data_IF_216846349114
#
_entry.id   IF_216846349114
#
_cell.length_a   1.000
_cell.length_b   1.000
_cell.length_c   1.000
_cell.angle_alpha   90.00
_cell.angle_beta   90.00
_cell.angle_gamma   90.00
#
_symmetry.space_group_name_H-M   'P 1'
#
loop_
_entity.id
_entity.type
_entity.pdbx_description
1 polymer ?
#
# COMPACT_ATOMS: atom_id res chain seq x y z
N UNK A 1 2.90 3.04 2.49
CA UNK A 1 3.84 3.33 1.13
C UNK A 1 3.25 2.60 -0.18
N UNK A 2 2.28 1.26 0.06
CA UNK A 2 1.67 1.02 -1.18
C UNK A 2 1.02 1.99 -1.73
N UNK A 3 0.15 2.82 -1.03
CA UNK A 3 -0.73 3.78 -2.11
C UNK A 3 0.28 4.98 -2.92
N UNK A 4 1.60 4.98 -2.43
CA UNK A 4 2.45 5.56 -3.54
C UNK A 4 3.05 4.55 -4.32
N UNK A 5 2.82 3.45 -4.94
CA UNK A 5 3.63 2.49 -5.62
C UNK A 5 2.29 2.40 -6.91
N UNK A 6 0.97 2.46 -5.93
CA UNK A 6 -0.17 2.23 -7.40
C UNK A 6 0.03 3.83 -8.19
N UNK A 7 0.45 4.73 -7.52
CA UNK A 7 -0.10 5.74 -7.98
C UNK A 7 1.13 5.85 -8.98
N UNK A 8 2.23 5.77 -8.62
CA UNK A 8 3.78 5.66 -9.88
C UNK A 8 3.46 5.09 -10.89
N UNK A 9 2.68 3.54 -10.73
CA UNK A 9 2.78 2.70 -10.87
C UNK A 9 1.66 2.93 -12.22
N UNK A 10 0.41 4.05 -12.19
CA UNK A 10 -0.50 4.78 -13.29
C UNK A 10 0.42 5.95 -14.21
N UNK A 11 1.18 6.67 -13.29
CA UNK A 11 1.66 7.30 -14.06
C UNK A 11 2.89 7.41 -14.78
N UNK A 12 3.92 6.14 -14.28
CA UNK A 12 4.58 5.57 -15.50
C UNK A 12 3.74 4.77 -16.78
N UNK A 13 2.72 4.23 -16.55
CA UNK A 13 2.10 3.71 -17.65
C UNK A 13 1.58 5.03 -18.57
N UNK A 14 1.28 6.28 -18.32
CA UNK A 14 0.93 7.50 -18.85
C UNK A 14 2.24 8.20 -19.50
N UNK A 15 3.32 7.60 -18.79
CA UNK A 15 4.49 8.01 -19.09
C UNK A 15 5.23 7.40 -20.67
N UNK A 16 4.80 6.14 -20.20
CA UNK A 16 4.92 4.81 -21.42
C UNK A 16 4.41 5.13 -22.72
N UNK A 17 3.15 5.30 -22.06
CA UNK A 17 1.76 5.69 -23.60
C UNK A 17 2.27 6.92 -24.55
N UNK A 18 2.35 8.06 -23.20
CA UNK A 18 2.94 9.26 -24.04
C UNK A 18 4.38 9.55 -25.00
N UNK A 19 5.19 8.64 -24.53
CA UNK A 19 5.87 8.09 -25.85
C UNK A 19 5.64 7.08 -26.94
N UNK A 20 4.91 6.62 -26.72
CA UNK A 20 3.99 5.97 -28.28
C UNK A 20 3.58 4.65 -27.70
N UNK A 21 4.24 3.81 -26.33
CA UNK A 21 4.48 2.05 -25.94
C UNK A 21 2.68 2.06 -25.70
N UNK A 22 2.08 0.91 -26.43
CA UNK A 22 0.94 0.13 -26.52
C UNK A 22 0.66 -0.58 -24.90
N UNK A 23 0.81 0.77 -23.47
CA UNK A 23 0.84 -0.24 -22.31
C UNK A 23 -0.63 0.48 -21.96
N UNK A 24 -1.37 -0.42 -20.90
CA UNK A 24 -2.55 -0.29 -20.30
C UNK A 24 -2.36 -1.18 -18.60
N UNK A 25 -3.88 -0.73 -18.34
CA UNK A 25 -4.07 -1.16 -16.96
C UNK A 25 -4.59 -2.91 -17.07
N UNK A 26 -4.48 -3.16 -18.75
CA UNK A 26 -5.12 -4.48 -18.91
C UNK A 26 -3.68 -5.12 -19.51
N UNK A 27 -2.93 -4.70 -19.89
CA UNK A 27 -1.60 -5.43 -20.08
C UNK A 27 -1.26 -6.37 -19.46
N UNK A 28 -0.86 -7.98 -20.18
CA UNK A 28 -0.60 -9.16 -19.51
C UNK A 28 1.26 -9.01 -18.86
N UNK A 29 1.00 -9.21 -17.37
CA UNK A 29 2.01 -9.55 -16.98
C UNK A 29 1.66 -11.16 -16.93
N UNK A 30 3.25 -12.00 -16.71
CA UNK A 30 3.38 -12.79 -16.65
C UNK A 30 4.44 -13.41 -15.37
N UNK A 31 3.68 -14.03 -14.39
CA UNK A 31 4.61 -14.56 -13.27
C UNK A 31 4.53 -16.13 -13.29
N UNK A 32 6.28 -16.34 -13.75
CA UNK A 32 7.25 -17.64 -13.55
C UNK A 32 7.84 -18.24 -12.18
N UNK A 33 7.54 -19.22 -11.88
CA UNK A 33 8.64 -19.69 -10.64
C UNK A 33 9.94 -19.30 -10.97
N UNK A 34 10.53 -19.47 -10.14
CA UNK A 34 12.20 -18.64 -10.48
C UNK A 34 12.84 -20.02 -10.15
N UNK A 35 12.22 -21.53 -9.43
CA UNK A 35 12.80 -22.59 -9.20
C UNK A 35 12.35 -23.76 -9.51
N UNK A 36 13.12 -24.88 -10.43
CA UNK A 36 12.28 -25.46 -10.96
C UNK A 36 11.66 -26.91 -10.36
N UNK A 37 12.22 -26.70 -9.18
CA UNK A 37 11.40 -28.15 -7.92
C UNK A 37 9.28 -27.01 -7.96
N UNK A 38 9.28 -26.04 -7.92
CA UNK A 38 8.25 -25.25 -7.72
C UNK A 38 8.02 -24.94 -9.45
N UNK A 39 8.30 -25.51 -10.05
CA UNK A 39 7.83 -25.24 -11.50
C UNK A 39 6.77 -25.97 -11.77
N UNK A 40 7.24 -27.63 -11.17
CA UNK A 40 6.33 -29.06 -11.56
C UNK A 40 4.84 -29.01 -10.22
N UNK A 41 5.00 -27.71 -9.28
CA UNK A 41 4.09 -27.74 -8.76
C UNK A 41 3.29 -26.19 -8.78
N UNK A 42 3.90 -25.38 -9.61
CA UNK A 42 3.32 -24.22 -9.80
C UNK A 42 3.48 -23.93 -11.14
N UNK A 43 2.17 -23.19 -11.69
CA UNK A 43 2.17 -22.92 -13.68
C UNK A 43 2.56 -21.48 -13.15
N UNK A 44 2.82 -21.10 -14.38
CA UNK A 44 2.93 -19.86 -15.11
C UNK A 44 1.36 -18.87 -14.22
N UNK A 45 1.96 -17.60 -14.09
CA UNK A 45 0.42 -17.40 -13.57
C UNK A 45 -0.05 -16.00 -14.57
N UNK A 46 -0.96 -15.78 -15.25
CA UNK A 46 -1.20 -14.13 -16.10
C UNK A 46 -2.16 -13.34 -15.18
N UNK A 47 -1.55 -12.42 -15.22
CA UNK A 47 -1.93 -11.20 -13.77
C UNK A 47 -2.15 -9.84 -14.83
N UNK A 48 -2.39 -8.77 -14.41
CA UNK A 48 -2.66 -7.53 -15.45
C UNK A 48 -2.17 -6.06 -13.88
N UNK A 49 -1.77 -5.13 -14.48
CA UNK A 49 -1.84 -4.13 -13.88
C UNK A 49 -3.40 -3.66 -12.57
N UNK A 50 -4.20 -3.91 -13.07
CA UNK A 50 -5.61 -3.69 -12.88
C UNK A 50 -5.81 -4.52 -11.71
N UNK A 51 -5.53 -6.00 -11.87
CA UNK A 51 -5.67 -6.72 -10.91
C UNK A 51 -4.74 -6.97 -9.67
N UNK A 52 -3.39 -6.80 -9.84
CA UNK A 52 -1.99 -6.38 -8.70
C UNK A 52 -2.57 -4.90 -7.78
N UNK A 53 -3.07 -3.95 -8.42
CA UNK A 53 -3.67 -2.74 -7.74
C UNK A 53 -4.52 -3.34 -6.74
N UNK A 54 -6.01 -4.10 -7.75
CA UNK A 54 -6.97 -4.40 -6.97
C UNK A 54 -6.73 -4.72 -5.96
N UNK A 55 -6.18 -6.55 -5.48
CA UNK A 55 -4.84 -7.26 -4.65
C UNK A 55 -4.60 -6.44 -3.78
N UNK A 56 -3.93 -5.59 -4.35
CA UNK A 56 -3.19 -4.27 -2.89
C UNK A 56 -4.30 -3.54 -2.37
N UNK A 57 -5.45 -3.04 -2.81
CA UNK A 57 -6.22 -2.47 -2.15
C UNK A 57 -7.04 -3.45 -1.13
N UNK A 58 -7.43 -4.83 -1.52
CA UNK A 58 -8.58 -5.17 -1.07
C UNK A 58 -7.89 -6.26 -0.05
N UNK A 59 -6.71 -6.24 0.08
CA UNK A 59 -6.13 -7.64 0.69
C UNK A 59 -4.45 -6.81 0.87
N UNK A 60 -4.37 -5.75 0.72
CA UNK A 60 -2.72 -5.60 0.98
C UNK A 60 -1.69 -6.75 0.61
N UNK A 61 -1.69 -6.68 -0.20
CA UNK A 61 -1.14 -8.28 -0.84
C UNK A 61 0.50 -7.61 -1.26
N UNK A 62 1.54 -8.09 -0.74
CA UNK A 62 2.86 -8.04 -0.51
C UNK A 62 3.70 -8.34 -2.23
N UNK A 63 3.14 -9.53 -2.30
CA UNK A 63 3.76 -10.07 -3.95
C UNK A 63 3.00 -9.51 -5.25
N UNK A 64 1.87 -8.81 -5.05
CA UNK A 64 1.11 -7.74 -6.12
C UNK A 64 2.16 -6.29 -5.81
N UNK A 65 2.52 -6.01 -4.78
CA UNK A 65 3.15 -4.58 -4.69
C UNK A 65 4.73 -4.88 -4.75
N UNK A 66 5.38 -6.01 -4.79
CA UNK A 66 6.55 -6.34 -5.14
C UNK A 66 6.65 -6.16 -6.56
N UNK A 67 5.59 -6.86 -7.81
CA UNK A 67 5.28 -6.63 -8.83
C UNK A 67 5.53 -5.29 -9.76
N UNK A 68 4.80 -3.96 -8.70
CA UNK A 68 4.34 -2.89 -9.11
C UNK A 68 5.85 -2.41 -8.83
N UNK A 69 6.29 -2.71 -8.02
CA UNK A 69 8.18 -1.94 -7.46
C UNK A 69 9.15 -2.46 -8.50
N UNK A 70 8.76 -3.47 -8.84
CA UNK A 70 10.12 -3.94 -9.63
C UNK A 70 9.54 -3.12 -11.57
N UNK A 71 8.11 -3.10 -12.03
CA UNK A 71 7.91 -1.77 -12.90
C UNK A 71 8.46 -0.57 -12.68
N UNK A 72 8.00 0.17 -11.16
CA UNK A 72 8.26 0.92 -11.06
C UNK A 72 10.09 1.77 -10.78
N UNK A 73 10.64 1.03 -9.95
CA UNK A 73 11.65 0.99 -9.88
C UNK A 73 12.13 2.05 -8.79
N UNK A 74 12.96 1.89 -7.75
CA UNK A 74 13.38 2.57 -6.83
C UNK A 74 13.82 4.07 -7.10
N UNK A 75 14.49 4.16 -7.58
CA UNK A 75 15.43 5.37 -7.96
C UNK A 75 14.22 6.05 -8.38
N UNK A 76 13.12 5.61 -9.68
CA UNK A 76 12.14 6.70 -10.05
C UNK A 76 11.13 6.64 -9.51
N UNK A 77 10.74 6.04 -8.19
CA UNK A 77 10.04 6.30 -6.90
C UNK A 77 10.54 6.97 -6.23
N UNK A 78 11.30 7.38 -5.81
CA UNK A 78 11.88 8.26 -4.82
C UNK A 78 11.96 9.64 -5.41
N UNK A 79 13.02 9.57 -6.85
CA UNK A 79 12.53 10.53 -7.26
C UNK A 79 11.40 11.56 -7.60
N UNK A 80 10.65 10.78 -8.23
CA UNK A 80 9.11 11.23 -8.18
C UNK A 80 8.47 11.70 -7.22
N UNK A 81 8.08 10.90 -6.01
CA UNK A 81 7.76 11.48 -4.62
C UNK A 81 8.41 12.82 -4.14
N UNK A 82 9.80 12.46 -4.30
CA UNK A 82 10.57 14.04 -4.24
C UNK A 82 9.90 15.17 -4.91
N UNK A 83 9.96 15.05 -6.17
CA UNK A 83 9.55 15.92 -7.15
C UNK A 83 7.94 16.77 -6.65
N UNK A 84 6.96 15.76 -6.48
CA UNK A 84 5.78 15.98 -6.06
C UNK A 84 5.71 16.29 -4.73
N UNK A 85 6.39 17.06 -3.83
CA UNK A 85 6.95 17.51 -2.61
C UNK A 85 6.58 16.80 -1.70
N UNK A 86 6.50 15.14 -1.93
CA UNK A 86 6.60 14.17 -1.16
C UNK A 86 8.26 13.96 -0.49
N UNK A 87 8.63 14.57 0.52
CA UNK A 87 10.19 14.29 0.57
C UNK A 87 10.14 13.61 1.66
N UNK A 88 9.38 12.78 2.89
CA UNK A 88 9.63 12.41 3.55
C UNK A 88 8.65 10.57 3.24
N UNK A 89 8.81 10.41 1.78
CA UNK A 89 8.22 9.53 1.58
C UNK A 89 9.18 8.35 0.68
N UNK A 90 9.70 7.09 1.33
CA UNK A 90 10.73 6.44 0.49
C UNK A 90 10.54 5.08 0.60
N UNK A 91 11.08 4.25 -0.95
CA UNK A 91 11.11 2.72 -0.75
C UNK A 91 12.29 2.87 -1.08
N UNK A 92 12.23 1.80 -0.11
CA UNK A 92 14.17 1.44 -0.04
C UNK A 92 14.13 -0.73 -0.40
N UNK A 93 13.01 -1.44 -0.11
CA UNK A 93 13.12 -2.58 -0.42
C UNK A 93 11.77 -3.12 -0.31
N UNK A 94 11.48 -4.61 -1.15
CA UNK A 94 11.09 -5.02 -1.11
C UNK A 94 9.92 -5.32 -0.27
N UNK A 95 8.49 -6.01 -0.27
CA UNK A 95 7.64 -6.72 1.38
C UNK A 95 8.68 -8.40 1.25
N UNK A 96 8.15 -8.60 2.82
CA UNK A 96 8.54 -9.72 2.89
C UNK A 96 7.12 -10.78 2.65
N UNK A 97 6.85 -12.10 1.83
CA UNK A 97 8.36 -12.89 1.23
C UNK A 97 8.45 -12.13 0.28
N UNK A 98 9.67 -12.15 -0.29
CA UNK A 98 10.50 -11.87 -1.69
C UNK A 98 9.68 -13.22 -2.34
N UNK A 99 9.35 -12.46 -3.66
CA UNK A 99 8.66 -13.47 -4.76
C UNK A 99 9.74 -14.36 -5.61
N UNK A 100 9.16 -15.80 -5.30
CA UNK A 100 10.10 -16.55 -6.72
C UNK A 100 9.88 -16.92 -7.40
N UNK A 101 9.36 -15.84 -8.39
CA UNK A 101 9.10 -15.85 -9.47
C UNK A 101 9.92 -14.40 -10.56
N UNK A 102 10.08 -15.20 -11.56
CA UNK A 102 10.22 -14.04 -12.87
C UNK A 102 9.48 -13.46 -13.15
N UNK A 103 9.32 -12.13 -13.54
CA UNK A 103 8.31 -11.22 -13.92
C UNK A 103 8.77 -11.39 -15.88
N UNK A 104 7.35 -11.94 -16.77
CA UNK A 104 7.65 -11.44 -18.07
C UNK A 104 6.24 -10.27 -18.45
N UNK A 105 6.90 -9.00 -18.73
CA UNK A 105 6.07 -8.09 -18.83
C UNK A 105 6.03 -8.17 -20.57
N UNK A 106 4.25 -8.23 -21.00
CA UNK A 106 4.09 -8.02 -22.05
C UNK A 106 4.59 -6.49 -23.46
N UNK A 107 5.13 -5.63 -22.58
CA UNK A 107 6.05 -4.47 -22.64
C UNK A 107 7.05 -4.57 -22.67
N UNK A 108 8.01 -5.35 -22.52
CA UNK A 108 9.19 -5.78 -22.15
C UNK A 108 10.20 -5.49 -22.88
N UNK A 109 9.79 -6.33 -24.15
CA UNK A 109 10.50 -5.67 -25.59
C UNK A 109 10.34 -4.14 -26.24
N UNK A 110 9.43 -3.27 -25.92
CA UNK A 110 9.55 -1.91 -26.03
C UNK A 110 9.85 -1.04 -24.49
N UNK A 111 10.63 -1.58 -23.00
CA UNK A 111 11.01 -0.87 -22.74
C UNK A 111 12.54 -1.15 -22.58
N UNK A 112 13.65 -1.73 -23.54
CA UNK A 112 14.94 -1.96 -23.61
C UNK A 112 15.16 -2.14 -22.36
N UNK A 113 15.46 -3.46 -22.13
CA UNK A 113 16.30 -3.54 -20.74
C UNK A 113 16.41 -2.80 -19.71
N UNK A 114 15.35 -1.69 -19.05
CA UNK A 114 15.81 -1.16 -17.87
C UNK A 114 14.56 -1.34 -17.23
N UNK A 115 13.99 -2.60 -16.77
CA UNK A 115 13.02 -2.58 -15.84
C UNK A 115 14.43 -2.75 -14.65
N UNK A 116 14.61 -2.01 -13.91
CA UNK A 116 15.63 -2.14 -13.04
C UNK A 116 15.85 -3.38 -12.56
N UNK A 117 16.96 -3.97 -12.46
CA UNK A 117 17.28 -4.96 -11.00
C UNK A 117 17.64 -4.18 -10.22
N UNK A 118 17.80 -5.04 -9.09
CA UNK A 118 17.87 -4.58 -7.73
C UNK A 118 19.26 -4.04 -7.45
N UNK A 119 20.37 -3.60 -8.60
CA UNK A 119 21.78 -3.37 -8.10
C UNK A 119 21.96 -1.96 -8.73
N UNK A 120 20.82 -1.13 -8.76
CA UNK A 120 21.19 0.05 -9.03
C UNK A 120 19.96 0.99 -7.84
N UNK A 121 19.63 0.60 -6.90
CA UNK A 121 19.21 1.08 -5.99
C UNK A 121 20.00 1.78 -5.11
N UNK A 122 19.72 3.56 -5.25
CA UNK A 122 20.38 4.25 -4.10
C UNK A 122 19.33 4.62 -3.01
N UNK A 123 19.96 3.65 -1.36
CA UNK A 123 19.08 3.81 -0.40
C UNK A 123 19.13 4.69 0.33
N UNK A 124 18.18 5.49 0.40
CA UNK A 124 17.62 6.41 1.58
C UNK A 124 17.67 6.31 2.53
N UNK A 125 18.76 6.62 3.61
CA UNK A 125 18.78 6.30 5.19
C UNK A 125 18.41 7.52 5.43
N UNK A 126 17.85 7.31 6.33
CA UNK A 126 17.01 8.70 7.48
C UNK A 126 18.14 9.41 8.63
N UNK A 127 17.88 10.53 8.25
CA UNK A 127 18.75 11.47 9.09
C UNK A 127 18.19 11.39 10.83
N UNK A 128 18.47 10.64 11.59
CA UNK A 128 18.32 9.95 12.73
C UNK A 128 18.17 10.31 14.27
N UNK A 129 18.45 12.38 14.38
CA UNK A 129 18.66 12.43 15.42
C UNK A 129 16.89 12.51 16.46
N UNK A 130 16.06 13.00 15.52
CA UNK A 130 14.77 12.96 16.13
C UNK A 130 13.44 12.08 16.19
N UNK A 131 13.63 11.03 15.20
CA UNK A 131 12.73 9.88 14.92
C UNK A 131 12.19 8.86 15.58
N UNK A 132 13.42 8.47 16.55
CA UNK A 132 13.37 7.41 17.43
C UNK A 132 13.09 6.12 16.32
N UNK A 133 14.28 5.99 15.48
CA UNK A 133 14.25 4.61 14.40
C UNK A 133 14.52 3.59 14.97
N UNK A 134 14.89 3.46 16.57
CA UNK A 134 15.19 2.17 16.68
C UNK A 134 14.31 1.80 17.63
N UNK A 135 13.52 0.34 17.43
CA UNK A 135 12.78 0.11 18.11
C UNK A 135 13.16 -1.46 18.85
N UNK A 136 12.08 -1.43 19.56
CA UNK A 136 12.09 -2.59 20.60
C UNK A 136 13.37 -2.81 22.17
N UNK A 137 13.48 -3.50 22.21
CA UNK A 137 14.28 -4.19 23.48
C UNK A 137 15.31 -5.26 22.54
N UNK A 138 14.36 -6.39 22.48
CA UNK A 138 14.86 -7.50 21.30
C UNK A 138 13.89 -7.76 20.20
N UNK A 139 14.63 -8.62 19.28
CA UNK A 139 14.63 -8.97 17.88
C UNK A 139 14.59 -10.58 17.17
N UNK A 140 13.53 -10.57 16.86
CA UNK A 140 13.22 -11.80 16.36
C UNK A 140 14.31 -12.31 15.17
N UNK A 141 15.17 -12.96 14.70
CA UNK A 141 16.28 -13.43 13.62
C UNK A 141 16.51 -14.97 13.63
N UNK A 142 16.23 -15.62 12.27
CA UNK A 142 16.68 -16.83 12.65
C UNK A 142 16.42 -17.44 13.56
N UNK A 143 15.27 -17.49 13.54
CA UNK A 143 14.53 -18.51 14.76
C UNK A 143 15.08 -18.12 16.19
N UNK A 144 16.12 -17.18 16.24
CA UNK A 144 16.42 -16.59 17.89
C UNK A 144 15.86 -15.27 18.20
N UNK A 145 15.70 -15.20 20.00
CA UNK A 145 15.60 -13.95 20.28
C UNK A 145 16.92 -13.15 20.24
N UNK A 146 17.33 -12.00 19.85
CA UNK A 146 18.73 -11.40 20.28
C UNK A 146 18.10 -10.21 20.78
N UNK A 147 19.23 -9.89 22.02
CA UNK A 147 19.24 -8.18 22.78
C UNK A 147 19.30 -7.23 21.35
N UNK A 148 18.76 -6.25 21.98
CA UNK A 148 19.04 -5.21 21.07
C UNK A 148 18.21 -5.09 20.17
N UNK A 149 17.95 -3.08 19.83
CA UNK A 149 16.75 -3.17 18.70
C UNK A 149 17.05 -3.15 17.24
N UNK A 150 15.67 -2.67 16.71
CA UNK A 150 15.89 -3.11 15.44
C UNK A 150 16.18 -1.56 14.49
N UNK A 151 17.36 -1.50 13.84
CA UNK A 151 17.00 -0.02 13.09
C UNK A 151 16.04 -0.17 11.93
N UNK A 152 15.58 0.68 12.29
CA UNK A 152 14.70 1.50 10.78
C UNK A 152 15.07 2.28 9.74
N UNK A 153 16.31 2.60 10.00
CA UNK A 153 16.75 3.74 9.32
C UNK A 153 16.70 3.64 7.74
N UNK A 154 17.14 2.58 6.97
CA UNK A 154 16.92 2.20 5.55
C UNK A 154 15.48 1.45 5.41
N UNK A 155 14.74 1.11 6.38
CA UNK A 155 12.93 0.69 5.86
C UNK A 155 12.62 1.53 5.21
N UNK A 156 11.47 1.23 4.13
CA UNK A 156 10.55 1.94 3.77
C UNK A 156 10.01 2.90 4.71
N UNK A 157 9.47 3.89 4.00
CA UNK A 157 9.05 5.17 5.72
C UNK A 157 7.75 6.54 4.40
N UNK A 158 7.08 6.36 5.54
CA UNK A 158 6.33 7.50 4.76
C UNK A 158 5.76 8.35 6.34
N UNK A 159 6.01 10.15 6.14
CA UNK A 159 5.33 10.96 7.36
C UNK A 159 4.03 10.72 6.95
N UNK A 160 3.55 10.28 8.63
CA UNK A 160 1.59 11.24 8.51
C UNK A 160 0.87 11.96 7.27
N UNK A 161 2.28 13.49 7.84
CA UNK A 161 1.60 14.65 6.39
C UNK A 161 1.43 14.07 4.97
N UNK A 162 2.66 12.98 4.56
CA UNK A 162 2.75 12.82 3.24
C UNK A 162 1.59 11.98 2.77
N UNK A 163 1.09 10.73 3.85
CA UNK A 163 0.37 9.82 3.33
C UNK A 163 -1.02 10.76 3.54
N UNK A 164 -1.33 11.49 4.38
CA UNK A 164 -2.69 12.35 4.55
C UNK A 164 -2.64 13.24 3.31
N UNK A 165 -1.86 14.09 3.04
CA UNK A 165 -2.04 15.01 1.35
C UNK A 165 -1.83 14.38 0.17
N UNK A 166 -1.11 12.94 -0.09
CA UNK A 166 -1.25 11.95 -0.68
C UNK A 166 -3.02 11.74 -0.74
N UNK A 167 -3.63 11.14 0.08
CA UNK A 167 -5.23 11.09 -0.20
C UNK A 167 -5.97 11.92 -0.30
N UNK A 168 -5.65 13.41 0.06
CA UNK A 168 -6.29 14.43 -0.40
C UNK A 168 -5.97 15.00 -2.06
N UNK A 169 -4.76 14.87 -1.93
CA UNK A 169 -4.52 15.11 -3.75
C UNK A 169 -5.24 13.67 -4.79
N UNK A 170 -5.58 12.91 -4.39
CA UNK A 170 -6.39 11.77 -5.30
C UNK A 170 -8.14 11.98 -4.97
N UNK A 171 -8.58 12.64 -3.65
CA UNK A 171 -10.40 12.71 -3.46
C UNK A 171 -9.93 14.17 -4.28
N UNK A 172 -9.27 15.50 -4.02
CA UNK A 172 -9.54 16.48 -4.56
C UNK A 172 -8.60 17.12 -5.70
N UNK A 173 -8.05 16.66 -6.54
CA UNK A 173 -6.90 16.90 -7.65
C UNK A 173 -7.13 18.21 -7.76
N UNK A 174 -8.22 18.63 -7.99
CA UNK A 174 -8.15 19.92 -8.68
C UNK A 174 -7.97 21.38 -7.84
N UNK A 175 -7.67 20.61 -6.49
CA UNK A 175 -7.30 21.34 -5.29
C UNK A 175 -5.66 21.72 -5.09
N UNK A 176 -4.98 20.89 -6.22
CA UNK A 176 -3.49 21.27 -6.28
C UNK A 176 -3.12 21.76 -7.38
N UNK A 177 -1.90 22.34 -7.51
CA UNK A 177 -1.38 23.26 -8.33
C UNK A 177 -0.92 22.06 -9.31
N UNK A 178 -0.76 22.24 -10.62
CA UNK A 178 -0.47 21.36 -11.54
C UNK A 178 1.02 20.67 -11.98
N UNK A 179 2.06 22.01 -11.40
CA UNK A 179 3.93 21.75 -11.42
C UNK A 179 4.34 20.81 -10.30
N UNK A 180 3.48 20.21 -9.12
CA UNK A 180 3.64 19.12 -8.54
C UNK A 180 3.03 18.02 -8.80
N UNK A 181 1.74 17.81 -9.68
CA UNK A 181 1.17 17.08 -10.00
C UNK A 181 2.10 15.63 -10.63
N UNK A 182 1.19 14.39 -9.74
CA UNK A 182 1.61 13.14 -10.29
C UNK A 182 0.37 13.29 -12.22
N UNK A 183 1.70 12.31 -13.05
CA UNK A 183 0.95 12.39 -14.28
C UNK A 183 -0.39 11.82 -14.49
N UNK A 184 -1.20 12.17 -14.13
CA UNK A 184 -2.31 11.09 -13.87
C UNK A 184 -3.84 11.79 -14.35
N UNK A 185 -4.65 11.37 -15.43
CA UNK A 185 -5.87 11.29 -16.08
C UNK A 185 -6.81 11.67 -14.88
N UNK A 186 -8.31 11.80 -15.95
CA UNK A 186 -9.44 11.88 -14.68
C UNK A 186 -9.75 10.29 -14.51
N UNK A 187 -9.98 9.40 -15.82
CA UNK A 187 -10.02 8.52 -15.51
C UNK A 187 -9.08 7.47 -14.31
N UNK A 188 -7.86 7.88 -14.07
CA UNK A 188 -6.99 7.36 -13.47
C UNK A 188 -7.34 7.75 -11.56
N UNK A 189 -7.83 8.82 -11.74
CA UNK A 189 -8.01 9.40 -10.43
C UNK A 189 -9.36 8.31 -10.00
N UNK A 190 -10.65 8.10 -10.87
CA UNK A 190 -11.79 7.37 -10.26
C UNK A 190 -11.38 6.03 -10.22
N UNK A 191 -9.96 5.21 -10.74
CA UNK A 191 -9.85 3.97 -10.92
C UNK A 191 -9.31 4.04 -9.46
N UNK A 192 -8.78 4.81 -8.89
CA UNK A 192 -7.61 5.16 -7.27
C UNK A 192 -8.90 5.10 -6.21
N UNK A 193 -10.42 5.82 -6.44
CA UNK A 193 -10.94 6.38 -5.94
C UNK A 193 -11.74 4.91 -6.02
N UNK A 194 -12.40 4.23 -7.09
CA UNK A 194 -12.97 2.73 -7.22
C UNK A 194 -12.15 1.98 -6.27
N UNK A 195 -10.90 1.61 -6.49
CA UNK A 195 -10.50 1.06 -5.21
C UNK A 195 -10.15 0.72 -3.80
N UNK A 196 -10.17 2.46 -4.15
CA UNK A 196 -9.71 2.93 -2.30
C UNK A 196 -10.73 2.42 -1.54
N UNK A 197 -12.25 2.67 -1.81
CA UNK A 197 -13.44 2.49 -1.44
C UNK A 197 -14.07 1.08 -1.37
N UNK A 198 -13.60 0.31 -2.45
CA UNK A 198 -14.23 -1.38 -2.17
C UNK A 198 -13.78 -2.02 -0.55
N UNK A 199 -14.61 -2.74 -0.09
CA UNK A 199 -14.45 -3.25 0.46
C UNK A 199 -14.06 -5.09 -0.02
N UNK A 200 -14.13 -5.97 0.87
CA UNK A 200 -13.31 -7.25 0.25
C UNK A 200 -14.12 -7.86 -0.45
N UNK A 201 -15.30 -8.32 0.03
CA UNK A 201 -16.33 -8.55 -0.85
C UNK A 201 -16.95 -8.21 -2.12
N UNK A 202 -16.61 -7.07 -2.20
CA UNK A 202 -16.60 -5.95 -3.86
C UNK A 202 -16.03 -6.75 -4.77
N UNK A 203 -15.06 -7.58 -4.74
CA UNK A 203 -14.15 -7.98 -5.62
C UNK A 203 -14.59 -8.78 -7.05
N UNK A 204 -14.23 -7.92 -7.88
CA UNK A 204 -15.11 -8.47 -9.35
C UNK A 204 -15.00 -10.29 -9.54
N UNK A 205 -14.26 -11.17 -9.06
CA UNK A 205 -13.69 -12.69 -9.26
C UNK A 205 -14.07 -13.41 -8.11
N UNK A 206 -14.77 -12.42 -6.83
CA UNK A 206 -14.54 -13.13 -5.97
C UNK A 206 -14.04 -14.27 -5.10
N UNK A 207 -12.62 -13.15 -5.52
CA UNK A 207 -11.48 -14.20 -5.53
C UNK A 207 -11.27 -14.34 -3.97
N UNK A 208 -11.22 -13.51 -3.32
CA UNK A 208 -11.26 -12.95 -1.43
C UNK A 208 -12.60 -13.34 -0.96
N UNK A 209 -13.40 -13.51 -1.51
CA UNK A 209 -15.04 -13.67 -0.87
C UNK A 209 -15.14 -15.18 -0.12
N UNK A 210 -14.49 -16.09 -0.22
CA UNK A 210 -14.18 -17.84 -0.41
C UNK A 210 -13.02 -17.73 0.74
N UNK A 211 -12.24 -17.28 1.39
CA UNK A 211 -11.33 -17.18 2.45
C UNK A 211 -11.97 -16.43 3.44
N UNK A 212 -12.06 -16.91 4.77
CA UNK A 212 -12.59 -16.26 6.12
C UNK A 212 -11.44 -15.40 6.43
N UNK A 213 -10.59 -15.42 5.97
CA UNK A 213 -9.48 -14.85 6.86
C UNK A 213 -9.43 -12.89 5.98
N UNK A 214 -9.81 -13.19 4.83
CA UNK A 214 -10.53 -11.50 3.99
C UNK A 214 -11.93 -11.57 4.34
N UNK A 215 -12.35 -11.23 6.02
CA UNK A 215 -13.39 -10.70 6.06
C UNK A 215 -13.66 -9.35 5.86
N UNK A 216 -15.60 -9.02 5.54
CA UNK A 216 -15.51 -7.83 4.61
C UNK A 216 -14.72 -6.69 4.81
N UNK A 217 -14.68 -6.19 6.13
CA UNK A 217 -14.14 -5.20 6.60
C UNK A 217 -12.90 -5.38 6.45
N UNK A 218 -11.93 -6.52 6.44
CA UNK A 218 -10.28 -6.29 6.47
C UNK A 218 -9.73 -5.09 6.26
N UNK A 219 -10.05 -4.35 4.98
CA UNK A 219 -9.15 -3.49 4.17
C UNK A 219 -9.96 -2.18 4.93
N UNK A 220 -10.06 -1.98 6.01
CA UNK A 220 -11.30 -0.71 7.05
C UNK A 220 -11.00 -0.87 8.17
N UNK A 221 -9.48 -0.24 8.90
CA UNK A 221 -10.00 -0.08 10.47
C UNK A 221 -10.26 0.61 10.62
N UNK A 222 -10.54 2.26 10.02
CA UNK A 222 -11.23 3.48 10.26
C UNK A 222 -12.77 2.85 9.97
N UNK A 223 -13.90 3.26 11.05
CA UNK A 223 -15.01 2.69 11.05
C UNK A 223 -15.44 1.74 11.00
N UNK A 224 -14.78 0.61 10.90
CA UNK A 224 -15.23 -0.36 10.31
C UNK A 224 -14.46 -2.08 11.03
N UNK A 225 -13.48 -1.65 11.70
CA UNK A 225 -12.35 -2.23 11.91
C UNK A 225 -12.72 -3.47 12.98
N UNK A 226 -13.50 -3.19 13.84
CA UNK A 226 -14.38 -3.93 14.68
C UNK A 226 -15.52 -5.17 14.38
N UNK A 227 -15.90 -4.96 12.84
CA UNK A 227 -17.06 -5.92 12.54
C UNK A 227 -16.35 -6.27 11.38
N UNK A 228 -16.92 -7.75 11.53
CA UNK A 228 -16.65 -8.94 10.68
C UNK A 228 -17.38 -8.49 9.15
N UNK A 229 -18.63 -7.97 9.52
CA UNK A 229 -19.65 -7.45 8.68
C UNK A 229 -19.87 -6.04 8.38
N UNK A 230 -19.81 -5.30 7.15
CA UNK A 230 -20.15 -4.05 6.99
C UNK A 230 -21.49 -4.05 7.41
N UNK A 231 -21.96 -3.40 8.56
CA UNK A 231 -23.24 -3.04 8.59
C UNK A 231 -24.03 -1.77 8.01
N UNK A 232 -23.43 -0.79 7.73
CA UNK A 232 -23.44 0.60 7.52
C UNK A 232 -22.62 0.98 6.28
N UNK A 233 -23.34 0.38 5.25
CA UNK A 233 -22.90 0.41 3.58
C UNK A 233 -22.94 1.85 3.43
N UNK A 234 -23.37 2.76 3.70
CA UNK A 234 -23.30 4.06 3.14
C UNK A 234 -21.90 5.04 3.71
N UNK A 235 -21.38 4.46 4.21
CA UNK A 235 -19.89 4.98 4.72
C UNK A 235 -19.00 4.32 4.03
N UNK A 236 -18.80 5.06 3.45
CA UNK A 236 -17.54 4.74 2.28
C UNK A 236 -16.05 5.31 2.86
N UNK A 237 -14.96 4.78 3.02
CA UNK A 237 -13.60 4.90 3.39
C UNK A 237 -12.91 4.75 2.53
N UNK A 238 -11.86 5.56 1.78
CA UNK A 238 -11.77 5.83 0.42
C UNK A 238 -10.08 5.97 1.37
N UNK A 239 -9.23 4.41 1.36
CA UNK A 239 -7.83 4.08 2.39
C UNK A 239 -6.87 3.28 1.55
N UNK A 240 -5.86 3.11 2.14
CA UNK A 240 -5.19 1.86 2.53
C UNK A 240 -4.49 2.00 4.05
N UNK A 241 -4.69 1.17 4.26
CA UNK A 241 -4.16 0.31 5.87
C UNK A 241 -2.67 -0.12 5.37
N UNK A 242 -2.24 -0.10 6.73
CA UNK A 242 -0.93 -0.29 6.81
C UNK A 242 -0.52 -1.24 7.97
N UNK A 243 0.00 -2.24 7.79
CA UNK A 243 0.60 -3.02 9.25
C UNK A 243 1.88 -3.99 9.40
N UNK A 244 2.80 -3.43 9.99
CA UNK A 244 4.42 -3.89 10.35
C UNK A 244 4.87 -3.73 11.56
N UNK A 245 5.45 -4.51 12.04
CA UNK A 245 7.02 -4.43 13.43
C UNK A 245 5.56 -4.09 14.07
N UNK A 246 4.25 -4.09 14.68
CA UNK A 246 3.78 -3.49 15.90
C UNK A 246 3.01 -2.23 15.46
N UNK A 247 3.28 -1.44 14.10
CA UNK A 247 2.49 0.24 13.83
C UNK A 247 1.43 -0.99 13.10
N UNK A 248 0.51 -0.43 13.19
CA UNK A 248 -1.02 -0.47 12.60
C UNK A 248 -1.09 1.47 12.41
N UNK A 249 -1.42 1.76 11.15
CA UNK A 249 -1.92 3.00 10.49
C UNK A 249 -3.89 2.46 9.11
N UNK A 250 -3.96 3.39 9.59
CA UNK A 250 -4.94 3.66 8.49
C UNK A 250 -5.08 5.13 7.96
N UNK A 251 -5.39 5.48 6.66
CA UNK A 251 -5.25 6.63 6.50
C UNK A 251 -6.39 6.73 5.06
N UNK A 252 -7.42 7.87 5.45
CA UNK A 252 -8.27 7.68 4.11
C UNK A 252 -9.39 9.21 4.48
N UNK A 253 -10.08 8.98 3.29
CA UNK A 253 -10.77 9.94 3.24
C UNK A 253 -12.65 8.83 3.95
N UNK A 254 -12.76 9.60 4.62
CA UNK A 254 -14.56 8.90 4.70
C UNK A 254 -15.58 10.03 4.75
N UNK A 255 -16.23 9.36 3.62
CA UNK A 255 -17.92 9.97 3.34
C UNK A 255 -19.03 9.19 3.42
N UNK A 256 -19.89 9.66 4.16
CA UNK A 256 -21.16 9.79 4.38
C UNK A 256 -22.13 10.37 3.37
N UNK A 257 -22.73 10.05 1.75
CA UNK A 257 -23.52 10.65 1.43
C UNK A 257 -25.39 10.83 1.91
N UNK A 258 -25.59 9.65 2.58
CA UNK A 258 -26.91 10.05 3.19
C UNK A 258 -26.47 10.71 4.21
N UNK A 259 -25.87 11.07 5.47
CA UNK A 259 -25.90 11.81 6.73
C UNK A 259 -24.78 13.31 5.92
N UNK A 260 -24.79 13.26 4.78
CA UNK A 260 -23.67 14.71 4.21
C UNK A 260 -22.65 15.12 5.12
N UNK A 261 -21.70 13.69 5.72
CA UNK A 261 -20.63 13.76 6.40
C UNK A 261 -19.24 13.72 5.38
N UNK A 262 -18.58 14.27 5.84
CA UNK A 262 -16.77 14.07 5.23
C UNK A 262 -15.55 14.26 5.88
N UNK A 263 -14.63 13.63 5.89
CA UNK A 263 -13.55 14.27 6.76
C UNK A 263 -12.39 13.00 5.94
N UNK A 264 -11.29 14.47 6.32
CA UNK A 264 -9.70 13.21 5.98
C UNK A 264 -9.19 12.75 7.57
N UNK A 265 -9.01 11.51 7.82
CA UNK A 265 -8.48 11.13 9.03
C UNK A 265 -7.37 10.51 8.52
N UNK A 266 -5.75 10.31 9.27
CA UNK A 266 -4.86 9.54 9.25
C UNK A 266 -4.34 9.35 10.83
N UNK A 267 -4.03 8.11 10.58
CA UNK A 267 -3.77 7.84 12.56
C UNK A 267 -2.49 6.94 12.40
N UNK A 268 -1.64 6.72 12.99
CA UNK A 268 -1.17 5.48 13.73
C UNK A 268 -1.07 5.18 15.15
N UNK A 269 -0.93 4.16 15.62
CA UNK A 269 -0.97 3.18 16.84
C UNK A 269 0.61 2.54 16.64
N UNK A 270 1.31 2.49 17.74
CA UNK A 270 2.36 1.14 18.24
C UNK A 270 1.50 0.79 18.98
N UNK A 271 1.86 -0.82 18.77
CA UNK A 271 1.11 -2.06 19.70
C UNK A 271 2.44 -2.64 19.68
N UNK A 272 2.95 -3.53 20.97
CA UNK A 272 4.44 -4.09 20.90
C UNK A 272 4.29 -4.19 22.36
N UNK A 273 3.54 -4.80 23.05
CA UNK A 273 3.66 -4.91 24.70
C UNK A 273 4.81 -5.90 25.41
N UNK A 274 5.74 -6.90 24.61
CA UNK A 274 6.59 -7.73 24.91
C UNK A 274 7.81 -7.37 24.28
N UNK A 275 7.84 -5.97 23.46
CA UNK A 275 9.26 -5.66 23.32
C UNK A 275 10.04 -6.21 22.13
N UNK A 276 9.58 -6.99 21.80
CA UNK A 276 10.27 -7.99 20.66
C UNK A 276 9.54 -8.18 19.25
N UNK A 277 10.67 -7.26 18.52
CA UNK A 277 10.51 -6.95 17.09
C UNK A 277 10.91 -8.05 16.25
N UNK A 278 9.80 -8.35 15.20
CA UNK A 278 10.16 -9.29 13.86
C UNK A 278 9.36 -10.86 14.41
N UNK A 279 8.80 -10.88 15.33
CA UNK A 279 7.99 -12.44 15.93
C UNK A 279 6.76 -12.34 15.74
N UNK A 280 6.39 -11.50 15.21
CA UNK A 280 4.90 -11.38 14.44
C UNK A 280 3.60 -11.71 15.95
N UNK A 281 4.01 -11.39 17.05
CA UNK A 281 3.50 -11.52 18.19
C UNK A 281 3.18 -9.81 18.39
N UNK A 282 2.09 -9.23 18.00
CA UNK A 282 1.62 -8.03 18.01
C UNK A 282 -0.35 -7.36 18.53
N UNK A 283 -0.30 -6.86 19.55
CA UNK A 283 -1.76 -6.33 20.08
C UNK A 283 -2.38 -5.56 18.83
N UNK A 284 -2.20 -6.06 17.39
CA UNK A 284 -3.23 -5.65 16.41
C UNK A 284 -4.76 -6.12 16.41
N UNK A 285 -5.29 -7.13 16.58
CA UNK A 285 -6.59 -7.35 17.23
C UNK A 285 -7.55 -6.82 18.39
N UNK A 286 -6.68 -7.06 18.83
CA UNK A 286 -6.86 -6.64 20.53
C UNK A 286 -6.97 -5.38 21.01
N UNK A 287 -6.08 -4.68 20.52
CA UNK A 287 -5.81 -3.14 20.60
C UNK A 287 -5.99 -2.05 19.59
N UNK A 288 -5.33 -2.28 18.59
CA UNK A 288 -4.63 -1.28 17.55
C UNK A 288 -5.75 -0.76 16.55
N UNK A 289 -6.71 -2.02 16.17
CA UNK A 289 -7.94 -2.00 15.18
C UNK A 289 -9.06 -1.73 15.64
N UNK A 290 -8.98 -2.01 17.08
CA UNK A 290 -10.47 -1.05 17.70
C UNK A 290 -10.23 0.14 17.90
N UNK A 291 -8.98 0.54 18.51
CA UNK A 291 -8.82 2.21 18.70
C UNK A 291 -8.84 3.12 17.65
N UNK A 292 -8.51 2.61 16.37
CA UNK A 292 -8.76 3.12 15.01
C UNK A 292 -9.74 3.48 14.70
N UNK A 293 -10.93 2.27 14.91
CA UNK A 293 -12.59 2.06 14.67
C UNK A 293 -12.70 3.11 15.22
N UNK A 294 -12.71 2.97 17.00
CA UNK A 294 -13.74 3.92 17.53
C UNK A 294 -12.99 5.30 17.67
N UNK A 295 -11.91 5.60 17.39
CA UNK A 295 -11.16 6.96 16.66
C UNK A 295 -12.48 7.41 16.13
N UNK A 296 -12.21 6.83 14.75
CA UNK A 296 -12.89 7.95 13.63
C UNK A 296 -14.18 7.84 13.48
N UNK A 297 -15.16 6.67 14.24
CA UNK A 297 -16.56 6.47 15.25
C UNK A 297 -17.14 7.87 16.08
N UNK A 298 -15.86 7.90 16.45
CA UNK A 298 -16.13 9.43 17.47
C UNK A 298 -16.19 10.53 17.07
N UNK A 299 -15.19 10.52 16.08
CA UNK A 299 -15.37 11.55 15.08
C UNK A 299 -16.24 11.67 14.12
N UNK A 300 -16.63 10.93 13.50
CA UNK A 300 -18.15 11.11 12.75
C UNK A 300 -19.25 11.30 13.31
N UNK A 301 -19.65 10.74 14.74
CA UNK A 301 -20.65 11.04 15.51
C UNK A 301 -20.46 12.36 15.70
N UNK A 302 -19.57 13.09 16.05
CA UNK A 302 -19.05 14.30 16.96
C UNK A 302 -19.56 15.49 15.14
N UNK A 303 -19.48 14.90 14.22
CA UNK A 303 -19.60 15.85 12.95
C UNK A 303 -20.85 15.83 12.11
N UNK A 304 -21.65 14.37 13.11
CA UNK A 304 -23.21 14.43 12.14
C UNK A 304 -24.02 14.95 13.20
N UNK A 305 -23.87 15.18 14.14
CA UNK A 305 -24.96 16.29 15.25
C UNK A 305 -24.14 17.74 15.09
#
# INVERSE_FOLDING_TARGET
IKLPIVILTLDKINELRSKGINVSLKSKITLSPLDQEMSLTQKDSITSFQNLIADIFLVSDNSASNVLIDFVGYNHFNTKMNQAGFNKTYLNHKFSPDPYYTIDWEIKTMLNDRISSNEDRDIVTADDNTLGLKKGEKKFKDGIVEFGSLDFSQKNRSSIMDMHNIIKRIIFPSKFDDDNAFNLNVEDYDFLRYWMSRFTYEDLGNKFTTDKKYFESYNKFFIHGVDTVVTNKNIRVYNKIGQAYGTSVDNAYIRNYQDDVEFFLTATIYTNKNNIINDNVYEYDETAIPFLAKLSQSLYNNLKD
#
